data_IF_571164012019
#
_entry.id   IF_571164012019
#
_cell.length_a   1.000
_cell.length_b   1.000
_cell.length_c   1.000
_cell.angle_alpha   90.00
_cell.angle_beta   90.00
_cell.angle_gamma   90.00
#
_symmetry.space_group_name_H-M   'P 1'
#
loop_
_entity.id
_entity.type
_entity.pdbx_description
1 polymer ?
#
# COMPACT_ATOMS: atom_id res chain seq x y z
N UNK A 1 50.03 -34.72 -74.44
CA UNK A 1 49.22 -34.90 -73.19
C UNK A 1 49.29 -34.17 -71.64
N UNK A 2 49.24 -33.06 -71.25
CA UNK A 2 49.82 -32.46 -70.25
C UNK A 2 48.91 -32.24 -69.52
N UNK A 3 48.54 -32.64 -68.06
CA UNK A 3 47.81 -32.74 -67.07
C UNK A 3 48.07 -30.97 -66.16
N UNK A 4 47.82 -30.10 -66.90
CA UNK A 4 47.49 -28.38 -66.03
C UNK A 4 46.66 -28.60 -64.66
N UNK A 5 47.41 -29.31 -63.89
CA UNK A 5 46.69 -29.01 -62.26
C UNK A 5 46.57 -27.84 -62.25
N UNK A 6 45.63 -27.28 -62.86
CA UNK A 6 45.23 -25.98 -62.16
C UNK A 6 45.28 -25.62 -60.62
N UNK A 7 46.61 -25.14 -60.08
CA UNK A 7 45.80 -24.78 -58.77
C UNK A 7 46.05 -23.20 -58.91
N UNK A 8 44.59 -23.53 -58.18
CA UNK A 8 43.83 -22.23 -57.64
C UNK A 8 44.73 -21.93 -56.30
N UNK A 9 45.28 -20.43 -55.99
CA UNK A 9 45.39 -19.97 -54.88
C UNK A 9 44.36 -20.14 -53.61
N UNK A 10 44.89 -20.66 -52.16
CA UNK A 10 43.82 -21.05 -51.51
C UNK A 10 42.71 -20.10 -51.01
N UNK A 11 43.22 -19.05 -50.97
CA UNK A 11 41.76 -18.14 -50.66
C UNK A 11 40.81 -18.13 -52.02
N UNK A 12 41.35 -18.00 -52.84
CA UNK A 12 40.10 -18.02 -54.17
C UNK A 12 39.56 -19.96 -53.89
N UNK A 13 40.03 -20.31 -53.41
CA UNK A 13 39.62 -21.48 -53.69
C UNK A 13 37.93 -21.63 -52.84
N UNK A 14 38.55 -20.88 -51.09
CA UNK A 14 38.06 -20.68 -49.98
C UNK A 14 36.76 -20.17 -50.29
N UNK A 15 37.10 -19.21 -51.10
CA UNK A 15 36.13 -17.83 -51.78
C UNK A 15 34.76 -18.91 -52.77
N UNK A 16 35.37 -19.78 -53.41
CA UNK A 16 34.37 -20.59 -54.27
C UNK A 16 33.88 -21.18 -53.70
N UNK A 17 34.22 -22.28 -52.56
CA UNK A 17 33.33 -23.42 -51.81
C UNK A 17 32.62 -22.66 -51.13
N UNK A 18 33.02 -21.66 -50.62
CA UNK A 18 32.41 -20.59 -49.43
C UNK A 18 30.85 -20.59 -50.26
N UNK A 19 30.82 -19.78 -51.75
CA UNK A 19 29.55 -19.45 -52.09
C UNK A 19 28.88 -20.72 -52.92
N UNK A 20 29.58 -21.80 -53.21
CA UNK A 20 28.99 -23.19 -53.23
C UNK A 20 28.59 -23.76 -52.41
N UNK A 21 28.88 -23.28 -51.53
CA UNK A 21 27.99 -23.89 -49.74
C UNK A 21 28.63 -24.97 -49.47
N UNK A 22 29.91 -25.95 -50.14
CA UNK A 22 30.40 -27.04 -49.88
C UNK A 22 31.07 -26.91 -49.09
N UNK A 23 31.74 -26.22 -47.95
CA UNK A 23 32.10 -25.67 -46.92
C UNK A 23 32.26 -26.72 -45.28
N UNK A 24 32.62 -27.36 -44.62
CA UNK A 24 31.61 -27.62 -43.58
C UNK A 24 31.60 -26.66 -42.68
N UNK A 25 30.82 -26.46 -41.89
CA UNK A 25 30.54 -25.02 -40.36
C UNK A 25 31.50 -24.72 -40.05
N UNK A 26 32.56 -25.41 -39.74
CA UNK A 26 33.87 -24.53 -38.83
C UNK A 26 34.71 -23.77 -39.74
N UNK A 27 34.72 -24.29 -40.83
CA UNK A 27 35.26 -23.38 -41.99
C UNK A 27 34.73 -22.34 -42.60
N UNK A 28 33.18 -22.68 -42.17
CA UNK A 28 32.61 -21.67 -43.45
C UNK A 28 32.67 -20.33 -42.29
N UNK A 29 32.45 -20.55 -40.77
CA UNK A 29 32.31 -19.28 -40.19
C UNK A 29 33.49 -18.58 -40.15
N UNK A 30 34.83 -19.21 -40.26
CA UNK A 30 36.17 -18.93 -40.74
C UNK A 30 36.20 -17.84 -41.82
N UNK A 31 35.29 -18.09 -42.74
CA UNK A 31 35.16 -17.02 -44.22
C UNK A 31 34.08 -16.33 -43.99
N UNK A 32 33.38 -16.87 -43.10
CA UNK A 32 32.14 -15.60 -42.78
C UNK A 32 33.06 -14.01 -41.65
N UNK A 33 33.95 -14.78 -41.09
CA UNK A 33 34.61 -13.49 -39.91
C UNK A 33 35.64 -12.98 -41.10
N UNK A 34 36.12 -13.52 -42.30
CA UNK A 34 37.09 -12.76 -43.14
C UNK A 34 36.31 -12.02 -43.69
N UNK A 35 35.14 -12.22 -44.15
CA UNK A 35 34.46 -11.36 -45.05
C UNK A 35 33.65 -10.22 -44.38
N UNK A 36 33.81 -10.14 -43.32
CA UNK A 36 33.49 -9.14 -42.30
C UNK A 36 34.28 -8.29 -42.36
N UNK A 37 36.17 -8.53 -42.17
CA UNK A 37 37.18 -8.29 -41.18
C UNK A 37 38.27 -7.71 -42.97
N UNK A 38 38.50 -8.85 -44.04
CA UNK A 38 39.19 -8.50 -45.10
C UNK A 38 38.30 -8.12 -46.51
N UNK A 39 38.52 -7.05 -46.83
CA UNK A 39 37.70 -6.50 -47.75
C UNK A 39 38.02 -7.05 -49.48
N UNK A 40 39.33 -7.21 -49.13
CA UNK A 40 40.02 -8.23 -50.36
C UNK A 40 39.60 -9.79 -50.70
N UNK A 41 38.95 -10.29 -49.43
CA UNK A 41 38.34 -11.73 -49.73
C UNK A 41 37.14 -11.69 -49.39
N UNK A 42 36.68 -10.92 -49.32
CA UNK A 42 34.85 -10.01 -49.71
C UNK A 42 34.89 -9.87 -51.29
N UNK A 43 35.61 -9.00 -51.72
CA UNK A 43 35.76 -9.05 -53.46
C UNK A 43 35.58 -10.33 -54.00
N UNK A 44 36.72 -11.36 -53.58
CA UNK A 44 36.93 -12.53 -54.50
C UNK A 44 35.66 -13.35 -54.26
N UNK A 45 34.74 -13.39 -52.83
CA UNK A 45 33.57 -13.66 -52.61
C UNK A 45 32.46 -13.04 -53.64
N UNK A 46 32.33 -11.69 -53.87
CA UNK A 46 31.86 -10.91 -54.44
C UNK A 46 31.73 -11.73 -56.04
N UNK A 47 32.78 -11.67 -56.32
CA UNK A 47 33.23 -12.06 -57.94
C UNK A 47 32.60 -13.94 -58.08
N UNK A 48 32.84 -14.46 -56.98
CA UNK A 48 32.50 -16.20 -57.02
C UNK A 48 30.69 -15.99 -57.51
N UNK A 49 30.04 -14.99 -56.48
CA UNK A 49 28.47 -15.15 -56.67
C UNK A 49 28.69 -14.28 -57.86
N UNK A 50 29.18 -13.47 -58.38
CA UNK A 50 28.32 -13.31 -59.87
C UNK A 50 28.91 -13.46 -60.99
N UNK A 51 29.76 -14.75 -60.70
CA UNK A 51 30.07 -15.86 -61.73
C UNK A 51 29.10 -16.75 -61.62
N UNK A 52 28.32 -17.23 -60.71
CA UNK A 52 28.02 -18.27 -60.20
C UNK A 52 26.36 -17.51 -60.43
N UNK A 53 25.98 -16.94 -60.58
CA UNK A 53 24.54 -16.29 -60.68
C UNK A 53 24.02 -16.46 -61.78
N UNK A 54 24.67 -16.67 -63.34
CA UNK A 54 23.87 -17.28 -64.36
C UNK A 54 23.39 -18.27 -63.91
N UNK A 55 24.01 -19.54 -63.18
CA UNK A 55 23.44 -20.96 -63.01
C UNK A 55 21.98 -21.01 -62.56
N UNK A 56 21.55 -19.80 -61.55
CA UNK A 56 20.10 -20.27 -60.73
C UNK A 56 19.23 -19.09 -61.93
N UNK A 57 19.40 -18.92 -63.14
CA UNK A 57 18.16 -18.67 -64.40
C UNK A 57 17.58 -19.75 -65.53
N UNK A 58 17.94 -20.87 -64.94
CA UNK A 58 18.14 -22.22 -65.53
C UNK A 58 16.57 -23.22 -64.54
N UNK A 59 16.22 -22.42 -63.52
CA UNK A 59 15.46 -22.89 -62.54
C UNK A 59 14.11 -22.60 -62.43
N UNK A 60 13.05 -23.21 -62.45
CA UNK A 60 12.11 -22.48 -62.56
C UNK A 60 11.64 -22.08 -61.48
N UNK A 61 10.72 -20.96 -61.32
CA UNK A 61 10.14 -20.56 -59.78
C UNK A 61 9.49 -21.20 -59.28
N UNK A 62 9.43 -21.31 -58.26
CA UNK A 62 8.42 -22.23 -57.45
C UNK A 62 8.07 -21.23 -56.14
N UNK A 63 6.50 -20.88 -56.47
CA UNK A 63 5.91 -20.20 -55.65
C UNK A 63 5.78 -21.01 -53.77
N UNK A 64 6.02 -19.81 -53.16
CA UNK A 64 6.26 -20.58 -51.77
C UNK A 64 4.99 -20.65 -51.09
N UNK A 65 4.58 -21.47 -49.80
CA UNK A 65 3.52 -21.70 -49.15
C UNK A 65 3.14 -20.16 -48.77
N UNK A 66 1.96 -19.97 -48.50
CA UNK A 66 1.45 -18.69 -48.47
C UNK A 66 2.00 -18.56 -46.46
N UNK A 67 1.87 -17.18 -46.26
CA UNK A 67 2.44 -17.03 -44.92
C UNK A 67 4.15 -17.37 -44.56
N UNK A 68 4.68 -18.08 -45.22
CA UNK A 68 5.99 -18.72 -45.36
C UNK A 68 6.94 -17.13 -44.65
N UNK A 69 6.86 -16.15 -45.62
CA UNK A 69 7.90 -15.04 -45.40
C UNK A 69 7.68 -13.65 -44.03
N UNK A 70 5.92 -14.11 -43.82
CA UNK A 70 5.62 -13.50 -42.82
C UNK A 70 6.27 -14.41 -41.39
N UNK A 71 6.21 -15.77 -41.41
CA UNK A 71 6.59 -16.52 -40.31
C UNK A 71 8.63 -16.52 -40.31
N UNK A 72 9.28 -16.34 -40.99
CA UNK A 72 10.45 -16.03 -41.71
C UNK A 72 11.00 -14.31 -40.41
N UNK A 73 10.01 -13.77 -40.60
CA UNK A 73 9.94 -11.94 -40.06
C UNK A 73 9.75 -11.89 -38.94
N UNK A 74 8.62 -12.80 -38.36
CA UNK A 74 7.79 -13.26 -36.27
C UNK A 74 9.45 -13.67 -35.91
N UNK A 75 10.47 -14.68 -36.80
CA UNK A 75 11.44 -15.07 -36.20
C UNK A 75 12.47 -14.40 -35.95
N UNK A 76 12.76 -13.45 -36.73
CA UNK A 76 14.01 -12.67 -36.96
C UNK A 76 13.79 -11.11 -36.18
N UNK A 77 12.88 -10.90 -36.46
CA UNK A 77 11.86 -9.45 -35.80
C UNK A 77 10.68 -9.76 -35.42
N UNK A 78 11.10 -10.66 -33.96
CA UNK A 78 10.04 -11.13 -33.04
C UNK A 78 9.45 -9.27 -32.62
N UNK A 79 8.20 -9.00 -32.60
CA UNK A 79 7.67 -7.65 -32.07
C UNK A 79 8.14 -7.85 -30.93
N UNK A 80 8.32 -7.29 -29.69
CA UNK A 80 8.63 -7.14 -28.65
C UNK A 80 7.12 -7.40 -28.01
N UNK A 81 7.06 -8.21 -27.01
CA UNK A 81 5.65 -8.40 -26.72
C UNK A 81 4.90 -7.96 -25.99
N UNK A 82 3.55 -7.19 -26.09
CA UNK A 82 3.07 -6.71 -25.59
C UNK A 82 3.13 -7.18 -24.17
N UNK A 83 4.08 -6.70 -23.06
CA UNK A 83 4.36 -6.94 -21.91
C UNK A 83 2.83 -6.64 -20.59
N UNK A 84 2.12 -7.88 -20.78
CA UNK A 84 0.59 -8.20 -20.27
C UNK A 84 0.68 -7.15 -18.96
N UNK A 85 0.75 -5.87 -18.75
CA UNK A 85 0.87 -5.23 -17.15
C UNK A 85 -0.64 -5.58 -16.56
N UNK A 86 -1.11 -7.17 -17.12
CA UNK A 86 -2.12 -7.42 -15.87
C UNK A 86 -1.73 -7.51 -14.30
N UNK A 87 -0.35 -7.81 -14.22
CA UNK A 87 -0.16 -7.47 -12.86
C UNK A 87 -0.17 -6.46 -11.78
N UNK A 88 0.04 -4.88 -12.97
CA UNK A 88 -0.05 -3.89 -11.71
C UNK A 88 -1.46 -3.57 -11.60
N UNK A 89 -2.19 -3.88 -12.56
CA UNK A 89 -3.68 -3.02 -12.00
C UNK A 89 -4.09 -3.71 -11.11
N UNK A 90 -4.00 -5.39 -10.81
CA UNK A 90 -4.23 -5.88 -9.53
C UNK A 90 -3.06 -5.64 -8.34
N UNK A 91 -2.20 -5.35 -8.96
CA UNK A 91 -1.15 -4.61 -7.45
C UNK A 91 -2.07 -3.38 -7.13
N UNK A 92 -2.00 -2.36 -7.82
CA UNK A 92 -2.67 -1.29 -7.48
C UNK A 92 -4.95 -1.16 -7.04
N UNK A 93 -5.29 -2.35 -7.02
CA UNK A 93 -6.23 -2.69 -6.46
C UNK A 93 -6.12 -3.03 -4.68
N UNK A 94 -5.00 -4.06 -4.74
CA UNK A 94 -4.75 -4.36 -3.05
C UNK A 94 -4.21 -3.47 -3.00
N UNK A 95 -3.06 -2.61 -3.29
CA UNK A 95 -2.67 -1.37 -2.48
C UNK A 95 -3.62 0.13 -1.63
N UNK A 96 -4.37 -0.13 -2.90
CA UNK A 96 -5.76 1.09 -2.65
C UNK A 96 -6.97 0.11 -1.51
N UNK A 97 -7.11 -0.64 -1.53
CA UNK A 97 -7.81 -1.68 -0.62
C UNK A 97 -7.19 -1.79 1.03
N UNK A 98 -5.66 -2.55 0.91
CA UNK A 98 -5.13 -2.11 1.91
C UNK A 98 -4.99 -0.63 2.74
N UNK A 99 -4.82 0.06 1.92
CA UNK A 99 -4.48 1.31 2.42
C UNK A 99 -6.01 2.11 2.83
N UNK A 100 -7.24 1.75 2.21
CA UNK A 100 -8.23 2.43 2.87
C UNK A 100 -8.32 1.26 3.78
N UNK A 101 -8.25 0.14 4.38
CA UNK A 101 -8.32 -0.74 5.77
C UNK A 101 -7.56 -0.09 6.40
N UNK A 102 -6.77 0.40 6.22
CA UNK A 102 -5.70 0.50 7.47
C UNK A 102 -5.78 2.25 7.65
N UNK A 103 -6.19 2.75 6.94
CA UNK A 103 -6.88 4.40 6.83
C UNK A 103 -8.00 4.04 7.73
N UNK A 104 -9.00 3.27 7.38
CA UNK A 104 -10.34 2.94 8.36
C UNK A 104 -9.73 2.24 9.76
N UNK A 105 -9.06 1.54 9.74
CA UNK A 105 -8.16 0.93 11.02
C UNK A 105 -7.84 2.42 12.11
N UNK A 106 -6.72 3.12 11.41
CA UNK A 106 -6.00 4.21 12.17
C UNK A 106 -7.35 4.98 12.35
N UNK A 107 -8.07 5.53 11.64
CA UNK A 107 -9.18 6.34 11.48
C UNK A 107 -10.00 5.75 13.33
N UNK A 108 -10.13 4.64 13.15
CA UNK A 108 -11.04 4.12 14.08
C UNK A 108 -10.10 3.33 15.45
N UNK A 109 -8.83 3.77 15.42
CA UNK A 109 -7.98 3.35 16.22
C UNK A 109 -7.62 5.19 17.15
N UNK A 110 -7.49 6.12 16.17
CA UNK A 110 -7.50 7.56 16.62
C UNK A 110 -8.81 8.20 16.86
N UNK A 111 -10.13 7.71 16.47
CA UNK A 111 -11.20 8.22 17.22
C UNK A 111 -11.06 8.41 18.23
N UNK A 112 -11.58 10.03 18.56
CA UNK A 112 -11.38 10.40 19.81
C UNK A 112 -12.74 9.72 20.37
N UNK A 113 -12.53 8.96 21.64
CA UNK A 113 -13.49 8.53 22.28
C UNK A 113 -14.52 9.41 22.44
N UNK A 114 -15.21 9.41 22.28
CA UNK A 114 -17.07 10.54 22.04
C UNK A 114 -16.87 11.01 23.64
N UNK A 115 -16.98 11.79 24.18
CA UNK A 115 -17.30 11.82 25.08
C UNK A 115 -18.77 11.58 25.68
N UNK A 116 -18.81 11.21 27.10
CA UNK A 116 -19.84 10.80 27.84
C UNK A 116 -20.56 12.38 28.06
N UNK A 117 -21.72 12.56 27.63
CA UNK A 117 -22.13 13.48 27.87
C UNK A 117 -23.62 13.38 28.26
N UNK A 118 -23.99 13.45 30.19
CA UNK A 118 -25.08 13.52 31.26
C UNK A 118 -25.62 14.65 31.41
N UNK A 119 -26.88 14.93 30.71
CA UNK A 119 -27.39 16.09 30.92
C UNK A 119 -29.09 15.47 32.45
N UNK A 120 -28.99 15.98 33.09
CA UNK A 120 -30.31 15.69 34.37
C UNK A 120 -30.51 17.12 34.66
N UNK A 121 -32.20 17.13 34.43
CA UNK A 121 -32.60 18.64 35.53
C UNK A 121 -33.05 18.29 36.51
N UNK A 122 -32.75 18.49 37.58
CA UNK A 122 -32.88 18.31 38.88
C UNK A 122 -33.83 19.36 39.63
N UNK A 123 -34.86 19.03 40.45
CA UNK A 123 -36.00 20.28 41.15
C UNK A 123 -35.03 21.22 41.47
N UNK A 124 -34.45 21.76 40.90
CA UNK A 124 -34.19 23.91 41.56
C UNK A 124 -32.88 23.66 40.64
N UNK A 125 -31.91 23.37 39.96
CA UNK A 125 -30.93 23.70 39.20
C UNK A 125 -30.29 22.81 37.48
N UNK A 126 -30.65 23.75 36.37
CA UNK A 126 -30.22 22.73 35.41
C UNK A 126 -28.97 22.41 35.34
N UNK A 127 -28.28 21.78 35.44
CA UNK A 127 -26.63 21.32 35.67
C UNK A 127 -26.56 20.61 34.08
N UNK A 128 -25.55 20.67 32.95
CA UNK A 128 -25.39 20.15 32.05
C UNK A 128 -23.85 19.49 31.84
N UNK A 129 -23.38 18.41 32.27
CA UNK A 129 -22.01 18.05 32.21
C UNK A 129 -21.19 17.47 30.91
N UNK A 130 -20.40 17.11 30.76
CA UNK A 130 -19.76 16.11 29.89
C UNK A 130 -18.54 15.75 30.97
N UNK A 131 -17.92 14.46 30.65
CA UNK A 131 -17.32 13.62 31.31
C UNK A 131 -16.51 13.05 30.26
N UNK A 132 -15.27 12.94 29.82
CA UNK A 132 -14.31 12.15 29.06
C UNK A 132 -13.29 11.16 29.79
N UNK A 133 -12.85 10.25 29.83
CA UNK A 133 -11.96 9.23 30.27
C UNK A 133 -10.91 9.32 29.32
N UNK A 134 -9.59 9.62 29.74
CA UNK A 134 -8.61 9.06 28.79
C UNK A 134 -7.58 8.00 29.15
N UNK A 135 -8.03 6.74 28.60
CA UNK A 135 -7.41 5.77 29.14
C UNK A 135 -5.89 6.01 29.16
N UNK A 136 -4.82 6.85 28.06
CA UNK A 136 -3.66 7.01 27.82
C UNK A 136 -3.22 7.47 28.76
N UNK A 137 -3.75 8.86 29.22
CA UNK A 137 -3.33 9.86 30.11
C UNK A 137 -4.15 9.48 31.78
N UNK A 138 -4.67 8.50 31.55
CA UNK A 138 -5.61 8.13 33.16
C UNK A 138 -6.04 9.24 33.73
N UNK A 139 -7.22 9.49 33.36
CA UNK A 139 -7.25 11.33 33.22
C UNK A 139 -9.17 11.21 33.14
N UNK A 140 -10.03 11.44 34.08
CA UNK A 140 -10.92 11.50 34.32
C UNK A 140 -11.05 13.04 34.63
N UNK A 141 -12.19 13.41 32.90
CA UNK A 141 -11.96 15.05 32.67
C UNK A 141 -13.46 15.02 32.68
N UNK A 142 -13.94 16.57 33.87
CA UNK A 142 -15.43 16.69 33.64
C UNK A 142 -15.59 18.24 33.74
N UNK A 143 -16.38 18.70 32.66
CA UNK A 143 -16.77 19.88 32.24
C UNK A 143 -18.43 20.04 32.34
N UNK A 144 -18.65 21.46 33.05
CA UNK A 144 -19.77 22.02 33.56
C UNK A 144 -20.08 22.30 31.86
N UNK A 145 -20.98 22.61 31.07
CA UNK A 145 -20.63 22.73 29.71
C UNK A 145 -22.29 23.79 29.82
N UNK A 146 -23.57 23.36 30.47
CA UNK A 146 -24.02 24.46 31.11
C UNK A 146 -24.57 24.85 32.88
N UNK A 147 -25.36 25.55 33.00
CA UNK A 147 -25.66 25.69 34.50
C UNK A 147 -24.83 26.14 35.19
N UNK A 148 -25.28 26.74 36.47
CA UNK A 148 -24.59 28.13 37.50
C UNK A 148 -23.53 27.37 37.82
N UNK A 149 -22.54 27.93 38.70
CA UNK A 149 -21.66 27.54 39.62
C UNK A 149 -22.23 27.00 40.91
N UNK A 150 -22.60 26.27 41.71
CA UNK A 150 -22.28 26.15 42.91
C UNK A 150 -22.95 27.16 44.05
N UNK A 151 -23.57 27.56 44.77
CA UNK A 151 -24.42 28.48 45.64
C UNK A 151 -22.68 29.03 46.63
N UNK A 152 -22.66 30.10 47.41
CA UNK A 152 -21.36 29.93 47.75
C UNK A 152 -20.71 29.54 49.30
N UNK A 153 -22.22 28.95 50.28
CA UNK A 153 -22.42 27.64 51.05
C UNK A 153 -22.71 26.28 50.81
N UNK A 154 -22.66 25.85 48.91
CA UNK A 154 -22.52 24.75 48.65
C UNK A 154 -21.05 24.27 47.91
N UNK A 155 -21.05 22.82 47.09
CA UNK A 155 -20.21 22.36 46.16
C UNK A 155 -20.85 21.42 45.39
N UNK A 156 -20.18 20.99 44.53
CA UNK A 156 -20.77 20.01 43.78
C UNK A 156 -20.01 19.04 44.20
N UNK A 157 -20.38 18.03 44.18
CA UNK A 157 -19.40 16.51 44.55
C UNK A 157 -19.71 15.69 43.86
N UNK A 158 -18.52 14.93 43.01
CA UNK A 158 -18.20 13.90 42.03
C UNK A 158 -18.28 12.51 42.33
N UNK A 159 -18.47 11.87 42.15
CA UNK A 159 -18.87 10.50 42.83
C UNK A 159 -18.12 9.13 41.84
N UNK A 160 -17.54 8.10 42.27
CA UNK A 160 -17.50 7.01 41.25
C UNK A 160 -18.94 6.28 41.71
N UNK A 161 -19.41 5.24 40.90
CA UNK A 161 -20.22 4.25 41.34
C UNK A 161 -19.47 2.85 40.58
N UNK A 162 -18.70 1.89 40.43
CA UNK A 162 -18.89 0.99 39.72
C UNK A 162 -19.33 -0.18 39.84
N UNK A 163 -20.16 -0.88 38.59
CA UNK A 163 -21.28 -1.64 39.00
C UNK A 163 -21.09 -2.55 40.13
N UNK A 164 -22.33 -2.37 41.03
CA UNK A 164 -22.14 -3.55 42.37
C UNK A 164 -21.53 -3.01 43.30
N UNK A 165 -20.75 -1.94 43.37
CA UNK A 165 -20.00 -1.01 44.80
C UNK A 165 -20.58 -0.07 44.93
N UNK A 166 -20.46 0.38 46.24
CA UNK A 166 -20.75 1.83 46.80
C UNK A 166 -20.12 3.23 45.87
N UNK A 167 -20.87 3.70 45.95
CA UNK A 167 -20.37 5.29 45.77
C UNK A 167 -18.82 5.80 46.50
N UNK A 168 -17.97 6.36 45.48
CA UNK A 168 -16.93 7.13 45.61
C UNK A 168 -16.50 8.57 45.47
N UNK A 169 -16.19 8.76 46.74
CA UNK A 169 -16.13 10.49 46.23
C UNK A 169 -15.01 10.51 45.47
N UNK A 170 -14.74 11.45 44.72
CA UNK A 170 -13.59 11.57 43.73
C UNK A 170 -13.22 13.55 43.43
N UNK A 171 -13.70 13.92 44.22
CA UNK A 171 -13.49 15.26 43.83
C UNK A 171 -14.40 16.45 43.71
N UNK A 172 -13.80 18.01 44.29
CA UNK A 172 -15.09 18.75 43.93
C UNK A 172 -15.32 19.61 42.90
N UNK A 173 -16.36 19.93 41.95
CA UNK A 173 -16.69 20.33 40.69
C UNK A 173 -16.98 22.05 41.21
N UNK A 174 -15.84 22.66 41.73
CA UNK A 174 -15.66 24.22 41.65
C UNK A 174 -15.40 24.91 40.46
N UNK A 175 -14.62 24.91 39.62
CA UNK A 175 -14.77 25.14 38.59
C UNK A 175 -14.88 25.02 37.22
N UNK A 176 -15.20 25.01 36.16
CA UNK A 176 -15.88 24.79 34.79
C UNK A 176 -15.44 23.39 34.56
N UNK A 177 -14.21 22.79 34.96
CA UNK A 177 -13.63 22.27 34.61
C UNK A 177 -12.97 21.61 35.86
N UNK A 178 -13.00 19.87 35.84
CA UNK A 178 -12.24 19.50 36.92
C UNK A 178 -11.62 18.24 36.15
N UNK A 179 -10.29 17.75 36.29
CA UNK A 179 -9.30 16.68 35.60
C UNK A 179 -9.23 16.18 36.71
N UNK A 180 -9.26 14.69 36.77
CA UNK A 180 -8.61 13.91 38.07
C UNK A 180 -7.80 12.73 37.61
N UNK A 181 -7.19 12.18 37.94
CA UNK A 181 -6.28 11.16 37.87
C UNK A 181 -7.20 9.75 38.27
N UNK A 182 -7.27 8.66 37.44
CA UNK A 182 -8.11 7.59 37.68
C UNK A 182 -7.57 6.95 37.13
N UNK A 183 -6.75 5.64 37.50
CA UNK A 183 -5.73 4.45 37.13
C UNK A 183 -6.54 3.32 35.86
N UNK A 184 -8.17 3.44 36.53
CA UNK A 184 -8.73 2.77 35.33
C UNK A 184 -10.40 2.87 35.81
N UNK A 185 -10.98 3.07 34.71
CA UNK A 185 -12.55 3.19 35.01
C UNK A 185 -12.81 2.10 33.94
N UNK A 186 -13.29 1.22 34.80
CA UNK A 186 -13.94 0.13 34.34
C UNK A 186 -15.67 0.67 33.53
N UNK A 187 -16.11 -0.49 32.42
CA UNK A 187 -17.07 -0.20 31.28
C UNK A 187 -18.39 -0.13 32.54
N UNK A 188 -19.38 0.33 32.64
CA UNK A 188 -20.20 0.34 33.17
C UNK A 188 -20.28 1.02 34.67
N UNK A 189 -18.95 2.37 35.06
CA UNK A 189 -19.17 2.74 36.77
C UNK A 189 -19.96 3.73 35.49
N UNK A 190 -20.55 4.33 36.87
CA UNK A 190 -21.83 5.50 36.79
C UNK A 190 -20.75 6.77 37.21
N UNK A 191 -21.04 7.52 36.41
CA UNK A 191 -20.49 9.17 37.03
C UNK A 191 -22.02 9.15 37.89
N UNK A 192 -21.60 9.91 39.37
CA UNK A 192 -22.56 11.04 39.86
C UNK A 192 -21.99 12.13 40.46
N UNK A 193 -23.42 13.01 40.51
CA UNK A 193 -22.79 14.71 40.84
C UNK A 193 -23.77 15.29 41.70
N UNK A 194 -23.86 15.18 42.94
CA UNK A 194 -23.99 16.02 44.47
C UNK A 194 -24.27 17.23 44.29
N UNK A 195 -24.89 18.08 45.31
CA UNK A 195 -25.25 19.40 45.58
C UNK A 195 -24.64 19.39 47.47
N UNK A 196 -23.98 19.25 47.82
CA UNK A 196 -23.22 19.32 48.89
C UNK A 196 -23.06 20.21 49.72
N UNK A 197 -22.64 20.75 50.81
CA UNK A 197 -22.56 21.39 51.84
C UNK A 197 -21.36 22.18 51.13
N UNK A 198 -20.86 23.25 51.35
CA UNK A 198 -19.21 23.91 51.35
C UNK A 198 -18.32 22.57 51.95
N UNK A 199 -17.18 21.98 51.26
CA UNK A 199 -16.96 21.24 51.60
C UNK A 199 -17.04 19.71 51.17
N UNK A 200 -18.20 19.51 50.62
CA UNK A 200 -18.71 18.21 50.43
C UNK A 200 -19.24 17.45 51.64
N UNK A 201 -19.22 16.38 51.01
CA UNK A 201 -20.32 15.14 52.20
C UNK A 201 -19.33 15.45 53.41
N UNK A 202 -20.24 15.80 54.67
CA UNK A 202 -19.60 15.54 56.15
C UNK A 202 -19.36 13.37 55.89
N UNK A 203 -19.85 13.49 55.54
CA UNK A 203 -20.17 11.70 55.91
C UNK A 203 -19.58 10.21 55.04
N UNK A 204 -18.60 11.27 53.70
CA UNK A 204 -18.34 10.77 52.75
C UNK A 204 -19.39 9.76 51.77
N UNK A 205 -20.78 9.71 52.19
CA UNK A 205 -21.75 9.45 51.36
C UNK A 205 -22.73 10.60 50.48
N UNK A 206 -23.24 10.62 49.46
CA UNK A 206 -24.07 11.56 49.19
C UNK A 206 -24.89 11.96 50.13
N UNK A 207 -25.06 13.54 50.76
CA UNK A 207 -26.18 13.71 51.88
C UNK A 207 -27.03 14.59 50.93
N UNK A 208 -26.49 15.30 49.72
CA UNK A 208 -27.42 16.32 49.03
C UNK A 208 -28.04 15.76 47.93
N UNK A 209 -28.96 16.75 47.12
CA UNK A 209 -29.54 16.07 45.84
C UNK A 209 -28.80 15.62 44.86
N UNK A 210 -29.08 14.37 44.11
CA UNK A 210 -28.68 14.13 42.46
C UNK A 210 -28.78 14.56 41.66
N UNK A 211 -28.12 15.29 41.38
CA UNK A 211 -27.77 16.34 39.66
C UNK A 211 -27.61 15.89 38.40
N UNK A 212 -26.48 15.09 38.62
CA UNK A 212 -26.59 14.37 37.40
C UNK A 212 -26.13 12.87 37.74
N UNK A 213 -26.19 11.99 37.21
CA UNK A 213 -25.68 10.02 37.08
C UNK A 213 -25.41 10.11 35.26
N UNK A 214 -24.37 9.38 34.81
CA UNK A 214 -24.20 8.79 33.59
C UNK A 214 -23.19 7.35 33.70
N UNK A 215 -23.72 6.59 32.80
CA UNK A 215 -22.35 6.03 32.92
C UNK A 215 -21.30 5.65 31.99
N UNK A 216 -20.19 5.16 32.10
CA UNK A 216 -19.20 5.60 31.03
C UNK A 216 -18.93 4.18 30.60
N UNK A 217 -18.80 4.65 28.97
CA UNK A 217 -19.26 3.37 28.27
C UNK A 217 -20.03 2.18 28.09
N UNK A 218 -21.23 2.55 27.86
CA UNK A 218 -22.61 2.50 26.72
C UNK A 218 -22.46 2.42 25.92
#
# INVERSE_FOLDING_TARGET
>A
MTEATGHMPERDALAAEYVLGTLPLAERLTAEALIESDATFRALVEDWQTRLAPLAEDYEDVTPPPGLFRKVESRLFPEPEPQRRAGWVWGALTGLALALVAAVVISLTLAPQAPLVATLTGEGQTLTVAARYDAAGKELIVERTAGPAAEADKDYELWLIPAGKSAVSIGLVREATLAIPVEALPPGTTLAITLEPRGGSPTGVATGPLLVAGVIGG
#
